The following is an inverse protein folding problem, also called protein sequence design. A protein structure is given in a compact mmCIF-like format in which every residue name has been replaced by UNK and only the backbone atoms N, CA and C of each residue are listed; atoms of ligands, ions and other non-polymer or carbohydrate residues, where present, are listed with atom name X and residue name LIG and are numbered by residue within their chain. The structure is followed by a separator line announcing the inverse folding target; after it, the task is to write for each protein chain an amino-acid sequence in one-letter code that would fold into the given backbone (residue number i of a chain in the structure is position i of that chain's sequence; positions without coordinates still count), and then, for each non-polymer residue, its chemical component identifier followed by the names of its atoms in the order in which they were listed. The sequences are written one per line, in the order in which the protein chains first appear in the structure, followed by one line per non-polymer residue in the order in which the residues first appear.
data_IF_690844942452
#
_entry.id   IF_690844942452
#
_cell.length_a   1.000
_cell.length_b   1.000
_cell.length_c   1.000
_cell.angle_alpha   90.00
_cell.angle_beta   90.00
_cell.angle_gamma   90.00
#
_symmetry.space_group_name_H-M   'P 1'
#
loop_
_entity.id
_entity.type
_entity.pdbx_description
1 polymer ?
#
# COMPACT_ATOMS: atom_id res chain seq x y z
N UNK A 1 -1.15 17.73 -3.31
CA UNK A 1 -0.53 17.47 -2.93
C UNK A 1 0.63 17.67 -3.67
N UNK A 2 0.76 17.88 -4.41
CA UNK A 2 1.62 17.91 -5.29
C UNK A 2 2.77 17.40 -4.83
N UNK A 3 3.81 18.10 -3.87
CA UNK A 3 4.80 17.87 -3.59
C UNK A 3 4.53 17.03 -2.74
N UNK A 4 4.04 15.90 -2.86
CA UNK A 4 4.39 14.76 -2.10
C UNK A 4 5.02 13.85 -2.72
N UNK A 5 6.25 13.62 -1.91
CA UNK A 5 7.51 12.98 -2.48
C UNK A 5 7.41 11.58 -1.76
N UNK A 6 8.02 10.38 -1.35
CA UNK A 6 7.86 9.25 -1.09
C UNK A 6 8.94 9.26 -0.51
N UNK A 7 9.41 10.23 0.29
CA UNK A 7 10.15 10.04 1.36
C UNK A 7 9.99 10.06 2.82
N UNK A 8 8.84 9.58 2.87
CA UNK A 8 8.27 9.46 4.67
C UNK A 8 7.98 8.05 4.28
N UNK A 9 8.56 7.25 5.09
CA UNK A 9 8.49 5.86 5.06
C UNK A 9 7.66 5.24 6.64
N UNK A 10 6.90 4.43 6.19
CA UNK A 10 6.28 3.44 6.53
C UNK A 10 6.74 2.26 7.64
N UNK A 11 7.01 2.12 8.66
CA UNK A 11 7.57 0.41 9.06
C UNK A 11 6.84 -0.23 9.76
N UNK A 12 6.30 -1.46 9.37
CA UNK A 12 5.13 -1.81 9.54
C UNK A 12 5.46 -3.53 10.22
N UNK A 13 4.84 -4.00 10.74
CA UNK A 13 5.60 -5.63 11.41
C UNK A 13 4.30 -6.20 10.53
N UNK A 14 4.72 -7.41 10.10
CA UNK A 14 3.39 -8.27 9.72
C UNK A 14 3.99 -9.80 9.83
N UNK A 15 2.31 -10.97 9.56
CA UNK A 15 3.43 -11.59 10.03
C UNK A 15 4.08 -12.45 8.83
N UNK A 16 5.29 -13.12 8.85
CA UNK A 16 5.58 -13.80 7.59
C UNK A 16 4.93 -14.04 6.56
N UNK A 17 3.51 -15.23 6.98
CA UNK A 17 2.60 -15.47 5.94
C UNK A 17 2.06 -14.71 5.09
N UNK A 18 1.55 -13.70 6.15
CA UNK A 18 0.90 -12.50 5.64
C UNK A 18 1.67 -11.69 4.23
N UNK A 19 3.12 -11.58 4.82
CA UNK A 19 4.29 -10.94 3.56
C UNK A 19 3.92 -11.73 2.31
N UNK A 20 4.27 -13.23 2.65
CA UNK A 20 4.52 -14.14 1.03
C UNK A 20 3.31 -13.84 0.34
N UNK A 21 2.37 -13.92 1.17
CA UNK A 21 0.97 -13.75 0.60
C UNK A 21 0.23 -12.24 -0.32
N UNK A 22 1.40 -11.38 0.11
CA UNK A 22 0.82 -10.01 -0.63
C UNK A 22 2.15 -9.70 -1.44
N UNK A 23 3.01 -10.48 -1.08
CA UNK A 23 3.98 -10.39 -2.30
C UNK A 23 3.69 -10.87 -3.64
N UNK A 24 2.87 -12.06 -3.32
CA UNK A 24 2.55 -12.76 -4.60
C UNK A 24 1.61 -12.07 -5.34
N UNK A 25 0.35 -11.17 -4.62
CA UNK A 25 -0.51 -10.82 -4.77
C UNK A 25 -0.11 -9.20 -5.40
N UNK A 26 1.07 -8.72 -5.38
CA UNK A 26 1.80 -7.75 -5.96
C UNK A 26 2.39 -8.01 -7.29
N UNK A 27 3.42 -8.92 -7.18
CA UNK A 27 3.68 -9.69 -8.60
C UNK A 27 2.44 -10.02 -9.55
N UNK A 28 1.18 -10.28 -8.97
CA UNK A 28 0.44 -10.84 -9.99
C UNK A 28 -0.26 -9.58 -10.47
N UNK A 29 -0.23 -8.30 -9.94
CA UNK A 29 -0.14 -7.03 -10.68
C UNK A 29 1.02 -6.18 -11.18
N UNK A 30 1.94 -6.67 -11.05
CA UNK A 30 3.04 -6.43 -11.58
C UNK A 30 2.99 -4.63 -10.97
N UNK A 31 3.15 -5.01 -9.91
CA UNK A 31 3.84 -3.81 -8.99
C UNK A 31 4.19 -4.28 -7.76
N UNK A 32 5.46 -3.18 -7.27
CA UNK A 32 6.13 -4.06 -6.23
C UNK A 32 5.12 -3.66 -4.84
N UNK A 33 5.60 -4.88 -3.56
CA UNK A 33 5.00 -4.31 -2.57
C UNK A 33 4.15 -3.47 -1.97
N UNK A 34 5.46 -2.28 -1.85
CA UNK A 34 5.70 -0.96 -1.41
C UNK A 34 4.10 -0.14 -2.53
N UNK A 35 4.01 -0.44 -3.67
CA UNK A 35 3.18 -0.21 -4.44
C UNK A 35 1.77 -0.04 -4.40
N UNK A 36 1.47 -1.77 -3.53
CA UNK A 36 0.54 -2.55 -3.63
C UNK A 36 -0.12 -2.40 -2.26
N UNK A 37 0.86 -2.08 -1.06
CA UNK A 37 0.26 -1.24 0.02
C UNK A 37 -0.35 -0.18 -0.37
N UNK A 38 0.65 0.89 -1.06
CA UNK A 38 -0.05 2.05 -1.31
C UNK A 38 -1.65 2.18 -1.85
N UNK A 39 -1.58 1.38 -2.70
CA UNK A 39 -3.02 1.36 -3.13
C UNK A 39 -4.00 0.88 -2.35
N UNK A 40 -3.69 -0.02 -1.40
CA UNK A 40 -4.73 -0.63 -0.45
C UNK A 40 -5.20 0.14 0.54
N UNK A 41 -3.99 1.07 1.26
CA UNK A 41 -3.94 1.75 2.10
C UNK A 41 -4.74 2.83 1.45
N UNK A 42 -4.80 3.50 0.10
CA UNK A 42 -5.30 4.29 -0.40
C UNK A 42 -6.88 4.44 -0.75
N UNK A 43 -7.11 3.28 -1.28
CA UNK A 43 -8.06 3.11 -1.79
C UNK A 43 -9.49 2.64 -0.23
N UNK A 44 -9.00 2.24 0.80
CA UNK A 44 -9.74 1.72 2.25
C UNK A 44 -9.48 3.35 2.77
N UNK A 45 -8.93 3.93 2.35
CA UNK A 45 -9.26 5.71 3.39
C UNK A 45 -10.04 6.34 2.60
N UNK A 46 -9.66 6.05 1.30
CA UNK A 46 -11.23 7.28 -0.07
C UNK A 46 -12.30 6.48 0.46
N UNK A 47 -12.53 4.74 0.83
CA UNK A 47 -13.60 4.42 1.32
C UNK A 47 -14.61 4.90 2.48
N UNK A 48 -13.12 5.22 3.15
CA UNK A 48 -13.42 5.20 4.34
C UNK A 48 -14.16 7.40 4.78
N UNK A 49 -13.90 7.38 3.84
CA UNK A 49 -14.30 9.04 3.65
C UNK A 49 -13.10 9.79 4.34
N UNK A 50 -11.78 9.47 4.47
CA UNK A 50 -10.49 10.16 5.25
C UNK A 50 -10.03 10.72 3.98
N UNK A 51 -9.61 10.28 2.72
CA UNK A 51 -9.57 10.76 1.52
C UNK A 51 -10.87 11.30 0.58
N UNK A 52 -10.17 12.46 -0.18
CA UNK A 52 -11.12 13.34 -1.01
C UNK A 52 -11.20 12.37 -2.33
N UNK A 53 -12.25 12.15 -3.09
CA UNK A 53 -12.39 11.17 -4.28
C UNK A 53 -11.50 11.44 -5.39
#
# INVERSE_FOLDING_TARGET
MANETKSKQILIRVRPSLKTVAETAAAADHRSLSALIEKLLTDYLRKKGYLPK
#
